data_IF_436555770618
#
_entry.id   IF_436555770618
#
_cell.length_a   1.000
_cell.length_b   1.000
_cell.length_c   1.000
_cell.angle_alpha   90.00
_cell.angle_beta   90.00
_cell.angle_gamma   90.00
#
_symmetry.space_group_name_H-M   'P 1'
#
loop_
_entity.id
_entity.type
_entity.pdbx_description
1 polymer ?
#
# COMPACT_ATOMS: atom_id res chain seq x y z
N UNK A 1 13.65 32.10 -2.25
CA UNK A 1 13.55 33.41 -2.66
C UNK A 1 12.60 34.29 -1.45
N UNK A 2 13.21 35.88 -1.31
CA UNK A 2 12.69 36.59 -0.38
C UNK A 2 11.51 37.52 -1.31
N UNK A 3 10.35 37.85 -0.89
CA UNK A 3 9.29 39.01 -1.92
C UNK A 3 8.42 39.51 -0.96
N UNK A 4 7.69 40.84 -0.80
CA UNK A 4 6.84 40.86 -0.49
C UNK A 4 5.94 40.38 -0.66
N UNK A 5 4.91 40.54 1.14
CA UNK A 5 3.62 39.52 0.66
C UNK A 5 2.71 40.20 -0.19
N UNK A 6 2.81 41.27 -0.51
CA UNK A 6 1.68 42.18 -2.07
C UNK A 6 2.12 41.77 -3.30
N UNK A 7 3.48 41.33 -3.24
CA UNK A 7 3.92 40.75 -4.60
C UNK A 7 3.28 39.27 -4.78
N UNK A 8 3.16 38.42 -3.49
CA UNK A 8 3.07 37.17 -3.98
C UNK A 8 1.54 36.63 -4.08
N UNK A 9 1.44 35.92 -4.84
CA UNK A 9 -0.13 34.95 -4.88
C UNK A 9 -0.01 34.07 -4.54
N UNK A 10 -1.13 33.56 -3.73
CA UNK A 10 -1.65 32.18 -2.96
C UNK A 10 -0.97 30.99 -3.87
N UNK A 11 -1.20 30.83 -5.24
CA UNK A 11 -0.27 29.78 -6.23
C UNK A 11 0.67 29.92 -5.94
N UNK A 12 1.70 31.02 -6.28
CA UNK A 12 3.11 31.05 -6.26
C UNK A 12 4.44 30.90 -5.33
N UNK A 13 3.36 31.14 -3.89
CA UNK A 13 3.71 30.73 -2.56
C UNK A 13 4.04 29.34 -2.22
N UNK A 14 2.80 28.45 -2.88
CA UNK A 14 2.66 27.36 -2.91
C UNK A 14 3.75 26.46 -3.43
N UNK A 15 4.00 27.14 -5.09
CA UNK A 15 5.31 26.06 -5.87
C UNK A 15 6.14 26.88 -5.13
N UNK A 16 6.63 27.61 -4.21
CA UNK A 16 7.75 27.89 -3.71
C UNK A 16 8.13 27.37 -2.78
N UNK A 17 7.06 26.60 -2.16
CA UNK A 17 7.53 25.74 -0.24
C UNK A 17 7.13 24.07 -1.29
N UNK A 18 6.60 23.73 -2.50
CA UNK A 18 6.74 22.52 -2.89
C UNK A 18 7.49 22.16 -3.67
N UNK A 19 8.37 23.42 -4.24
CA UNK A 19 9.53 23.50 -5.68
C UNK A 19 8.77 22.92 -6.71
N UNK A 20 7.79 23.12 -7.32
CA UNK A 20 7.03 22.16 -8.83
C UNK A 20 5.75 23.51 -8.50
N UNK A 21 5.35 23.87 -9.66
CA UNK A 21 3.92 24.13 -10.01
C UNK A 21 2.83 22.97 -9.59
N UNK A 22 2.10 23.18 -9.20
CA UNK A 22 0.93 22.19 -8.66
C UNK A 22 -0.37 22.02 -9.83
N UNK A 23 -0.54 21.80 -11.12
CA UNK A 23 -1.60 21.39 -11.74
C UNK A 23 -2.93 21.48 -10.55
N UNK A 24 -3.71 22.45 -10.63
CA UNK A 24 -4.89 22.27 -10.40
C UNK A 24 -5.79 21.00 -10.82
N UNK A 25 -5.45 20.16 -11.74
CA UNK A 25 -6.28 19.24 -12.12
C UNK A 25 -6.23 18.06 -11.76
N UNK A 26 -6.89 17.46 -10.93
CA UNK A 26 -7.18 16.36 -10.28
C UNK A 26 -7.46 15.53 -11.75
N UNK A 27 -6.87 14.67 -11.88
CA UNK A 27 -6.91 13.52 -13.59
C UNK A 27 -8.00 12.48 -13.45
N UNK A 28 -8.56 12.78 -14.24
CA UNK A 28 -10.16 12.01 -14.08
C UNK A 28 -9.98 10.99 -13.93
N UNK A 29 -10.04 9.73 -13.30
CA UNK A 29 -9.55 8.10 -13.26
C UNK A 29 -10.14 7.51 -14.46
N UNK A 30 -9.00 7.76 -15.51
CA UNK A 30 -9.36 6.86 -16.64
C UNK A 30 -9.76 5.14 -16.93
N UNK A 31 -10.27 5.05 -15.40
CA UNK A 31 -10.49 3.62 -14.97
C UNK A 31 -12.06 3.44 -15.42
N UNK A 32 -11.75 1.89 -15.97
CA UNK A 32 -13.21 1.63 -15.98
C UNK A 32 -13.46 0.47 -14.48
N UNK A 33 -14.42 0.89 -13.76
CA UNK A 33 -14.99 0.40 -12.62
C UNK A 33 -15.38 -1.02 -13.07
N UNK A 34 -15.05 -2.33 -12.54
CA UNK A 34 -15.70 -3.15 -12.69
C UNK A 34 -16.38 -4.55 -11.56
N UNK A 35 -16.59 -4.92 -11.79
CA UNK A 35 -17.23 -6.08 -10.92
C UNK A 35 -16.33 -6.08 -9.27
N UNK A 36 -17.33 -6.55 -8.13
CA UNK A 36 -16.75 -6.60 -6.97
C UNK A 36 -15.79 -7.50 -6.68
N UNK A 37 -14.48 -6.68 -6.45
CA UNK A 37 -13.33 -7.39 -6.08
C UNK A 37 -13.53 -8.04 -4.31
N UNK A 38 -13.80 -7.18 -3.62
CA UNK A 38 -13.79 -7.29 -2.12
C UNK A 38 -14.92 -6.82 -1.58
N UNK A 39 -15.85 -8.09 -0.64
CA UNK A 39 -16.88 -7.31 -0.06
C UNK A 39 -16.61 -7.84 1.07
N UNK A 40 -17.25 -7.05 2.50
CA UNK A 40 -16.49 -6.91 4.00
C UNK A 40 -17.99 -7.01 4.44
N UNK A 41 -18.33 -8.02 5.21
CA UNK A 41 -19.29 -7.59 6.09
C UNK A 41 -19.54 -8.15 7.44
N UNK A 42 -19.96 -7.21 8.23
CA UNK A 42 -20.03 -7.17 9.69
C UNK A 42 -18.38 -7.46 10.14
N UNK A 43 -17.83 -6.90 9.74
CA UNK A 43 -16.15 -7.28 9.96
C UNK A 43 -16.16 -6.73 11.71
N UNK A 44 -16.09 -7.21 12.49
CA UNK A 44 -15.21 -6.63 13.91
C UNK A 44 -13.90 -7.41 14.38
N UNK A 45 -13.14 -6.48 15.43
CA UNK A 45 -11.79 -7.18 16.14
C UNK A 45 -12.54 -6.14 17.17
N UNK A 46 -10.84 -6.27 18.34
CA UNK A 46 -10.85 -5.38 19.39
C UNK A 46 -10.95 -3.54 19.11
N UNK A 47 -10.96 -3.16 17.88
CA UNK A 47 -10.77 -2.00 17.67
C UNK A 47 -11.98 -1.64 16.77
N UNK A 48 -12.27 -2.73 15.88
CA UNK A 48 -13.43 -2.25 14.85
C UNK A 48 -14.87 -3.04 15.21
N UNK A 49 -15.73 -2.19 14.90
CA UNK A 49 -17.02 -2.40 15.16
C UNK A 49 -17.89 -2.53 14.01
N UNK A 50 -18.36 -3.44 13.62
CA UNK A 50 -19.59 -3.87 12.44
C UNK A 50 -19.03 -3.14 11.23
N UNK A 51 -17.98 -3.38 10.58
CA UNK A 51 -18.13 -2.49 9.54
C UNK A 51 -18.12 -3.09 8.06
N UNK A 52 -18.53 -2.67 7.20
CA UNK A 52 -18.99 -3.22 5.93
C UNK A 52 -18.96 -2.64 4.68
N UNK A 53 -18.44 -3.24 4.01
CA UNK A 53 -18.31 -2.08 2.71
C UNK A 53 -18.21 -2.93 1.36
N UNK A 54 -18.03 -2.71 0.17
CA UNK A 54 -17.20 -3.11 -1.29
C UNK A 54 -16.19 -2.24 -2.10
N UNK A 55 -15.63 -3.52 -2.59
CA UNK A 55 -14.27 -2.67 -3.09
C UNK A 55 -14.67 -3.39 -4.50
N UNK A 56 -15.07 -2.49 -5.61
CA UNK A 56 -14.72 -2.91 -6.89
C UNK A 56 -13.20 -2.66 -7.79
N UNK A 57 -13.22 -3.86 -8.75
CA UNK A 57 -11.97 -3.79 -9.55
C UNK A 57 -12.08 -2.46 -10.54
N UNK A 58 -10.12 -1.66 -9.89
CA UNK A 58 -10.40 -0.18 -10.92
C UNK A 58 -10.62 0.69 -10.08
N UNK A 59 -11.47 0.45 -8.61
CA UNK A 59 -11.70 1.39 -7.74
C UNK A 59 -11.14 1.73 -6.70
N UNK A 60 -10.85 3.09 -6.37
CA UNK A 60 -9.90 3.52 -5.26
C UNK A 60 -11.11 3.99 -4.31
N UNK A 61 -11.24 3.12 -3.06
CA UNK A 61 -12.00 3.16 -1.95
C UNK A 61 -10.99 4.18 -0.76
N UNK A 62 -11.60 5.44 -0.30
CA UNK A 62 -11.12 6.07 0.77
C UNK A 62 -11.65 6.14 2.21
N UNK A 63 -11.14 5.67 2.75
CA UNK A 63 -11.46 5.60 4.55
C UNK A 63 -11.35 7.05 5.06
N UNK A 64 -11.74 7.64 5.85
CA UNK A 64 -12.06 8.88 6.63
C UNK A 64 -12.40 8.76 7.76
N UNK A 65 -11.87 9.93 8.91
CA UNK A 65 -12.10 9.50 10.27
C UNK A 65 -11.00 10.21 11.49
N UNK A 66 -11.00 9.72 11.95
CA UNK A 66 -10.44 10.66 13.58
C UNK A 66 -9.13 9.74 13.66
N UNK A 67 -8.05 10.66 14.35
CA UNK A 67 -7.38 9.52 14.55
C UNK A 67 -7.92 8.40 16.25
N UNK A 68 -7.04 7.17 15.48
CA UNK A 68 -7.96 5.89 16.64
C UNK A 68 -9.44 5.57 15.91
N UNK A 69 -9.79 5.87 15.03
CA UNK A 69 -11.25 5.64 14.16
C UNK A 69 -11.24 4.00 13.68
N UNK A 70 -10.21 3.14 13.88
CA UNK A 70 -9.91 1.90 13.42
C UNK A 70 -9.32 1.58 12.33
N UNK A 71 -9.09 2.85 11.36
CA UNK A 71 -8.91 2.24 10.02
C UNK A 71 -7.63 1.41 9.26
N UNK A 72 -7.00 1.68 10.01
CA UNK A 72 -5.10 0.87 10.13
C UNK A 72 -5.78 -0.66 10.66
N UNK A 73 -6.37 -0.83 11.62
CA UNK A 73 -6.89 -2.16 12.10
C UNK A 73 -7.91 -3.03 11.16
N UNK A 74 -8.74 -2.44 10.20
CA UNK A 74 -9.61 -2.85 9.74
C UNK A 74 -8.57 -2.93 8.21
N UNK A 75 -7.59 -2.32 7.85
CA UNK A 75 -7.13 -2.70 6.80
C UNK A 75 -6.06 -3.90 6.69
N UNK A 76 -5.53 -4.27 8.28
CA UNK A 76 -4.56 -4.63 8.70
C UNK A 76 -5.25 -6.47 9.36
N UNK A 77 -6.64 -6.31 9.84
CA UNK A 77 -7.17 -7.43 9.74
C UNK A 77 -7.77 -8.03 8.46
N UNK A 78 -8.12 -7.37 7.23
CA UNK A 78 -8.32 -7.48 5.95
C UNK A 78 -6.63 -8.49 5.37
N UNK A 79 -5.59 -7.87 5.87
CA UNK A 79 -4.56 -8.84 5.21
C UNK A 79 -4.39 -9.58 6.29
N UNK A 80 -4.38 -9.91 7.32
CA UNK A 80 -4.59 -11.27 8.42
C UNK A 80 -3.24 -10.77 9.17
N UNK A 81 -3.31 -9.18 9.01
CA UNK A 81 -2.26 -9.00 10.10
C UNK A 81 -2.92 -9.03 11.68
N UNK A 82 -3.98 -8.71 11.71
CA UNK A 82 -4.76 -8.71 13.05
C UNK A 82 -6.05 -9.74 13.12
N UNK A 83 -6.06 -10.26 14.11
CA UNK A 83 -7.44 -11.57 13.86
C UNK A 83 -8.70 -10.82 13.82
N UNK A 84 -9.66 -11.38 13.25
CA UNK A 84 -11.02 -11.07 13.31
C UNK A 84 -11.71 -11.81 13.94
N UNK A 85 -12.76 -11.60 14.89
CA UNK A 85 -13.59 -11.72 15.67
C UNK A 85 -14.72 -12.40 15.48
N UNK A 86 -15.40 -11.64 14.29
CA UNK A 86 -16.67 -12.34 13.51
C UNK A 86 -16.44 -11.22 12.47
N UNK A 87 -17.45 -11.71 11.45
CA UNK A 87 -17.86 -10.95 9.88
C UNK A 87 -17.18 -11.67 8.78
N UNK A 88 -17.48 -11.27 8.02
CA UNK A 88 -16.99 -12.29 6.32
C UNK A 88 -16.96 -11.36 5.86
N UNK A 89 -15.09 -12.21 4.70
CA UNK A 89 -14.91 -11.51 3.44
C UNK A 89 -15.26 -12.18 3.07
N UNK A 90 -15.51 -11.84 1.39
CA UNK A 90 -15.23 -12.37 0.42
C UNK A 90 -14.30 -11.50 -0.55
N UNK A 91 -13.17 -12.31 -1.47
CA UNK A 91 -12.36 -11.58 -2.20
C UNK A 91 -12.15 -12.08 -3.36
N UNK A 92 -12.68 -11.90 -4.64
CA UNK A 92 -12.52 -12.20 -5.96
C UNK A 92 -14.23 -13.35 -6.49
N UNK A 93 -15.05 -13.11 -5.50
CA UNK A 93 -16.35 -14.41 -5.36
C UNK A 93 -15.97 -15.44 -4.31
N UNK A 94 -14.99 -15.40 -4.25
CA UNK A 94 -14.52 -16.92 -2.94
C UNK A 94 -14.45 -16.22 -1.68
N UNK A 95 -14.88 -16.87 -0.61
CA UNK A 95 -14.53 -16.72 0.97
C UNK A 95 -13.35 -16.83 1.21
N UNK A 96 -13.15 -15.84 1.45
CA UNK A 96 -11.46 -15.24 2.21
C UNK A 96 -11.38 -14.99 3.67
N UNK A 97 -10.57 -15.78 4.77
CA UNK A 97 -10.40 -15.81 5.91
C UNK A 97 -8.92 -16.24 6.57
N UNK A 98 -8.19 -14.78 6.15
CA UNK A 98 -6.61 -14.13 6.13
C UNK A 98 -6.40 -14.99 7.62
N UNK A 99 -5.31 -15.87 8.25
CA UNK A 99 -4.97 -16.15 9.67
C UNK A 99 -3.62 -15.35 9.73
N UNK A 100 -3.00 -15.11 8.65
CA UNK A 100 -1.38 -14.62 8.52
C UNK A 100 -1.63 -13.60 7.06
N UNK A 101 -0.50 -12.83 7.48
CA UNK A 101 0.11 -11.65 6.30
C UNK A 101 0.16 -12.66 5.10
N UNK A 102 0.94 -13.87 5.20
CA UNK A 102 1.31 -14.45 4.32
C UNK A 102 0.16 -14.74 3.42
N UNK A 103 -1.17 -15.30 3.85
CA UNK A 103 -2.50 -15.31 3.15
C UNK A 103 -2.75 -14.53 2.17
N UNK A 104 -2.60 -12.98 2.96
CA UNK A 104 -2.86 -11.77 1.98
C UNK A 104 -2.02 -11.40 0.76
N UNK A 105 -0.81 -11.99 0.68
CA UNK A 105 0.62 -12.08 0.06
C UNK A 105 0.14 -12.95 -0.83
N UNK A 106 -0.31 -14.38 -0.63
CA UNK A 106 -0.87 -15.14 -0.75
C UNK A 106 -2.49 -15.14 -2.20
N UNK A 107 -3.06 -14.27 -1.54
CA UNK A 107 -4.27 -13.68 -2.16
C UNK A 107 -4.36 -12.75 -3.43
N UNK A 108 -2.69 -12.05 -2.88
CA UNK A 108 -2.73 -10.80 -3.72
C UNK A 108 -2.95 -9.46 -3.18
N UNK A 109 -3.28 -9.82 -1.78
CA UNK A 109 -3.91 -8.37 -1.15
C UNK A 109 -1.56 -7.82 -0.48
N UNK A 110 -1.68 -6.48 -1.00
CA UNK A 110 -0.41 -5.93 -0.33
C UNK A 110 -1.06 -4.99 0.52
N UNK A 111 -0.18 -4.67 1.93
CA UNK A 111 -0.58 -3.68 2.61
C UNK A 111 1.09 -2.65 2.57
N UNK A 112 0.78 -1.52 2.06
CA UNK A 112 1.52 -0.71 2.83
C UNK A 112 1.64 0.37 4.00
N UNK A 113 2.16 -0.31 5.14
CA UNK A 113 2.54 0.32 6.41
C UNK A 113 2.13 1.83 6.63
N UNK A 114 1.30 2.37 7.82
CA UNK A 114 1.64 3.62 8.30
C UNK A 114 3.05 3.77 8.68
N UNK A 115 4.32 3.14 9.82
CA UNK A 115 4.90 3.38 10.23
C UNK A 115 6.02 2.89 9.58
N UNK A 116 6.82 3.17 8.58
CA UNK A 116 7.51 3.47 7.66
C UNK A 116 8.65 2.08 7.90
N UNK A 117 9.50 2.87 8.99
CA UNK A 117 10.43 2.22 9.55
C UNK A 117 10.26 0.98 10.87
N UNK A 118 8.85 0.83 11.35
CA UNK A 118 8.90 -0.20 12.29
C UNK A 118 8.46 -1.52 11.50
N UNK A 119 7.57 -1.17 10.33
CA UNK A 119 6.57 -2.52 10.10
C UNK A 119 7.07 -2.17 7.93
N UNK A 120 7.57 -1.42 7.38
CA UNK A 120 7.21 -1.18 6.16
C UNK A 120 9.08 -1.81 6.07
N UNK A 121 10.16 -1.82 6.31
CA UNK A 121 11.00 -2.09 5.94
C UNK A 121 12.17 -3.10 6.87
N UNK A 122 13.14 -3.79 6.53
CA UNK A 122 14.24 -4.43 7.61
C UNK A 122 15.05 -3.77 7.34
N UNK A 123 15.53 -2.71 8.26
CA UNK A 123 16.67 -1.92 8.46
C UNK A 123 17.77 -2.51 8.50
N UNK A 124 17.77 -3.83 8.82
CA UNK A 124 19.13 -4.33 8.91
C UNK A 124 19.64 -5.00 7.56
N UNK A 125 18.54 -5.14 6.55
CA UNK A 125 18.85 -5.14 5.08
C UNK A 125 19.12 -4.77 4.54
N UNK A 126 19.77 -4.70 3.00
CA UNK A 126 20.13 -3.93 1.64
C UNK A 126 18.60 -3.86 1.10
N UNK A 127 18.74 -2.87 0.54
CA UNK A 127 17.41 -2.06 -0.62
C UNK A 127 16.81 -3.36 -1.31
N UNK A 128 18.23 -3.99 -2.10
CA UNK A 128 18.23 -5.07 -2.66
C UNK A 128 17.08 -5.88 -1.98
N UNK A 129 17.57 -6.78 -0.61
CA UNK A 129 17.16 -7.26 -0.13
C UNK A 129 15.47 -7.25 0.48
N UNK A 130 15.32 -5.55 0.73
CA UNK A 130 13.91 -5.41 1.27
C UNK A 130 13.25 -5.16 -0.23
N UNK A 131 13.09 -4.91 -1.27
CA UNK A 131 12.61 -4.79 -2.41
C UNK A 131 11.95 -6.43 -3.05
N UNK A 132 13.11 -7.46 -2.88
CA UNK A 132 12.66 -8.93 -2.77
C UNK A 132 11.96 -9.74 -2.29
N UNK A 133 11.72 -9.00 -0.77
CA UNK A 133 11.58 -9.81 0.30
C UNK A 133 10.37 -10.83 0.66
N UNK A 134 8.92 -9.86 0.12
CA UNK A 134 7.79 -10.14 0.19
C UNK A 134 7.76 -11.72 -0.99
N UNK A 135 8.78 -11.30 -1.67
CA UNK A 135 8.54 -12.31 -3.16
C UNK A 135 9.86 -13.44 -3.73
N UNK A 136 10.09 -13.46 -2.35
CA UNK A 136 11.39 -14.48 -2.31
C UNK A 136 10.71 -15.86 -2.45
N UNK A 137 9.67 -16.43 -2.19
CA UNK A 137 9.17 -18.04 -2.46
C UNK A 137 9.22 -17.84 -4.17
N UNK A 138 9.11 -16.79 -4.61
CA UNK A 138 8.84 -16.76 -6.24
C UNK A 138 9.81 -16.87 -6.71
N UNK A 139 11.00 -16.58 -6.69
CA UNK A 139 12.22 -16.09 -7.23
C UNK A 139 13.31 -17.17 -6.81
N UNK A 140 12.96 -18.05 -5.68
CA UNK A 140 13.67 -19.35 -5.65
C UNK A 140 13.63 -20.42 -5.90
N UNK A 141 14.37 -21.38 -6.31
CA UNK A 141 14.83 -22.44 -7.02
C UNK A 141 15.25 -23.46 -5.58
N UNK A 142 14.57 -24.65 -5.62
CA UNK A 142 15.55 -25.70 -4.34
C UNK A 142 15.55 -24.62 -3.02
N UNK A 143 15.15 -23.69 -2.14
CA UNK A 143 15.67 -22.91 -1.31
C UNK A 143 16.86 -21.84 -1.79
N UNK A 144 17.36 -21.62 -3.26
CA UNK A 144 18.08 -20.86 -3.78
C UNK A 144 18.09 -20.02 -4.25
N UNK A 145 17.77 -18.42 -4.10
CA UNK A 145 17.75 -17.34 -4.67
C UNK A 145 18.22 -17.11 -6.28
N UNK A 146 17.44 -17.17 -7.17
CA UNK A 146 17.53 -16.57 -8.41
C UNK A 146 18.28 -15.79 -8.82
N UNK A 147 19.98 -15.42 -8.57
CA UNK A 147 20.82 -14.35 -8.78
C UNK A 147 20.25 -12.86 -9.67
N UNK A 148 20.14 -13.82 -11.18
CA UNK A 148 19.86 -12.94 -12.06
C UNK A 148 18.30 -12.67 -12.28
N UNK A 149 17.34 -13.11 -11.88
CA UNK A 149 15.79 -12.54 -11.67
C UNK A 149 15.76 -11.66 -10.29
N UNK A 150 16.87 -11.90 -9.66
CA UNK A 150 16.51 -11.19 -8.41
C UNK A 150 17.07 -9.56 -8.47
N UNK A 151 18.23 -9.88 -9.45
CA UNK A 151 18.46 -8.23 -10.05
C UNK A 151 17.79 -7.90 -11.07
N UNK A 152 17.37 -8.65 -12.17
CA UNK A 152 16.38 -7.96 -12.92
C UNK A 152 15.15 -6.81 -12.71
N UNK A 153 14.47 -7.77 -11.31
CA UNK A 153 12.91 -6.91 -10.41
C UNK A 153 14.00 -6.05 -9.76
N UNK A 154 14.78 -5.94 -9.35
CA UNK A 154 15.69 -4.85 -8.06
C UNK A 154 15.59 -3.79 -9.08
N UNK A 155 16.54 -4.06 -9.94
CA UNK A 155 16.86 -2.83 -11.31
C UNK A 155 15.55 -2.26 -11.81
N UNK A 156 14.82 -2.81 -12.08
CA UNK A 156 13.17 -2.45 -12.46
C UNK A 156 12.42 -1.49 -11.84
N UNK A 157 12.25 -2.14 -10.06
CA UNK A 157 11.54 -1.05 -9.05
C UNK A 157 12.03 -0.28 -8.94
N UNK A 158 13.59 -0.28 -8.67
CA UNK A 158 14.59 1.27 -8.41
C UNK A 158 13.89 1.77 -9.91
N UNK A 159 13.85 1.97 -10.54
CA UNK A 159 13.50 2.56 -11.99
C UNK A 159 12.40 2.75 -11.99
N UNK A 160 11.06 2.28 -11.96
CA UNK A 160 9.81 2.43 -11.73
C UNK A 160 9.40 3.34 -10.55
N UNK A 161 9.92 2.83 -9.18
CA UNK A 161 9.31 3.55 -8.59
C UNK A 161 10.44 4.62 -7.89
N UNK A 162 11.39 5.47 -9.14
CA UNK A 162 12.51 6.19 -8.60
C UNK A 162 13.19 6.03 -7.73
N UNK A 163 13.97 5.28 -7.20
CA UNK A 163 14.35 4.67 -5.75
C UNK A 163 15.99 5.29 -5.94
N UNK A 164 15.87 6.91 -5.14
CA UNK A 164 17.10 7.62 -4.90
C UNK A 164 18.05 6.38 -4.02
N UNK A 165 19.04 5.92 -4.49
CA UNK A 165 20.02 4.73 -3.69
C UNK A 165 21.33 5.15 -4.65
N UNK A 166 22.69 5.20 -4.06
CA UNK A 166 24.02 5.07 -5.23
C UNK A 166 23.91 3.55 -5.07
N UNK A 167 23.26 2.64 -4.24
CA UNK A 167 23.81 1.64 -4.70
C UNK A 167 22.42 0.27 -3.84
N UNK A 168 21.99 -0.63 -4.66
CA UNK A 168 21.15 -1.22 -3.84
C UNK A 168 22.12 -2.26 -2.71
N UNK A 169 22.90 -1.95 -2.47
CA UNK A 169 23.42 -2.94 -1.40
C UNK A 169 24.06 -2.36 -0.28
#
# INVERSE_FOLDING_TARGET
>A
VSKDVQDITKKQLITYMVGRELSDDYPEPKRKIGETLLKVEHLKNKRVHDVSFELKKGEILGFGGLVGAGRTELVRAIYGADPIESGTITFNGKKYSPKSPADGLEAGIGLIPEDRKAQGCVLSLTIRENIVYSILKKISKVSVVQKKQEKEIVDQYIKELNVKTPSPE
#
